data_IF_130719939533
#
_entry.id   IF_130719939533
#
_cell.length_a   1.000
_cell.length_b   1.000
_cell.length_c   1.000
_cell.angle_alpha   90.00
_cell.angle_beta   90.00
_cell.angle_gamma   90.00
#
_symmetry.space_group_name_H-M   'P 1'
#
loop_
_entity.id
_entity.type
_entity.pdbx_description
1 polymer ?
#
# COMPACT_ATOMS: atom_id res chain seq x y z
N UNK A 1 9.70 -19.83 -10.52
CA UNK A 1 9.73 -18.87 -9.57
C UNK A 1 9.52 -17.49 -9.31
N UNK A 2 8.97 -16.85 -10.78
CA UNK A 2 8.37 -15.67 -10.44
C UNK A 2 6.80 -15.25 -10.39
N UNK A 3 6.07 -16.59 -10.34
CA UNK A 3 4.86 -16.74 -10.51
C UNK A 3 4.84 -16.40 -8.33
N UNK A 4 5.82 -17.30 -7.49
CA UNK A 4 5.61 -17.10 -6.24
C UNK A 4 6.39 -15.34 -5.50
N UNK A 5 7.29 -15.37 -6.27
CA UNK A 5 7.82 -13.66 -5.81
C UNK A 5 6.48 -12.56 -6.22
N UNK A 6 5.88 -13.07 -7.63
CA UNK A 6 5.12 -11.68 -8.17
C UNK A 6 3.77 -12.34 -6.86
N UNK A 7 3.41 -13.36 -6.66
CA UNK A 7 2.07 -13.27 -5.27
C UNK A 7 2.15 -12.96 -3.74
N UNK A 8 3.85 -12.59 -3.55
CA UNK A 8 4.84 -12.24 -2.58
C UNK A 8 4.49 -10.80 -2.51
N UNK A 9 4.78 -10.12 -3.63
CA UNK A 9 5.34 -8.72 -3.76
C UNK A 9 3.38 -7.99 -3.86
N UNK A 10 2.21 -8.94 -3.78
CA UNK A 10 0.68 -8.46 -4.14
C UNK A 10 0.59 -8.49 -2.85
N UNK A 11 0.83 -9.88 -1.61
CA UNK A 11 0.52 -9.97 -0.25
C UNK A 11 1.18 -8.66 0.17
N UNK A 12 2.51 -8.12 0.08
CA UNK A 12 2.99 -6.87 0.62
C UNK A 12 2.15 -6.35 0.31
N UNK A 13 1.87 -5.58 -0.94
CA UNK A 13 1.32 -4.58 -0.99
C UNK A 13 0.21 -4.40 -0.25
N UNK A 14 -0.78 -5.42 -0.08
CA UNK A 14 -2.06 -5.37 0.97
C UNK A 14 -1.56 -5.28 2.15
N UNK A 15 -0.65 -5.99 2.63
CA UNK A 15 -0.24 -5.47 3.81
C UNK A 15 0.29 -3.90 4.59
N UNK A 16 1.05 -3.54 3.54
CA UNK A 16 1.33 -2.16 3.61
C UNK A 16 0.20 -1.46 3.14
N UNK A 17 -0.53 -1.54 2.61
CA UNK A 17 -1.97 -0.51 2.39
C UNK A 17 -3.09 -0.71 3.41
N UNK A 18 -3.25 -1.63 4.34
CA UNK A 18 -3.58 -2.78 5.69
C UNK A 18 -3.23 -1.30 6.39
N UNK A 19 -2.06 -1.56 6.31
CA UNK A 19 -1.35 -0.37 7.63
C UNK A 19 -1.11 0.66 7.46
N UNK A 20 -1.17 1.41 6.27
CA UNK A 20 -1.43 2.98 5.84
C UNK A 20 -3.02 3.21 6.40
N UNK A 21 -4.12 2.92 5.52
CA UNK A 21 -5.36 2.76 6.40
C UNK A 21 -5.62 3.04 7.76
N UNK A 22 -5.13 1.79 8.38
CA UNK A 22 -4.95 1.84 10.04
C UNK A 22 -4.59 2.68 10.54
N UNK A 23 -3.63 3.36 9.86
CA UNK A 23 -3.07 4.71 10.88
C UNK A 23 -3.74 5.99 10.20
N UNK A 24 -4.71 6.05 9.22
CA UNK A 24 -5.51 6.78 8.82
C UNK A 24 -6.63 6.66 10.21
N UNK A 25 -7.37 5.23 10.20
CA UNK A 25 -8.32 5.25 11.20
C UNK A 25 -8.13 5.41 12.43
N UNK A 26 -6.62 5.92 13.23
CA UNK A 26 -6.23 5.83 14.17
C UNK A 26 -5.97 7.72 14.81
N UNK A 27 -5.68 8.36 13.32
CA UNK A 27 -6.05 9.73 13.45
C UNK A 27 -6.86 10.36 13.14
N UNK A 28 -8.01 9.86 12.68
CA UNK A 28 -9.49 9.74 12.42
C UNK A 28 -10.16 11.12 13.11
N UNK A 29 -9.91 10.48 14.82
CA UNK A 29 -10.40 11.13 15.86
C UNK A 29 -9.46 12.62 16.00
N UNK A 30 -7.96 13.21 15.61
CA UNK A 30 -7.59 14.13 15.60
C UNK A 30 -8.11 15.48 14.67
N UNK A 31 -7.58 16.63 15.57
CA UNK A 31 -8.15 18.34 14.60
C UNK A 31 -7.29 18.43 12.97
N UNK A 32 -8.19 18.66 12.38
CA UNK A 32 -8.52 18.96 10.83
C UNK A 32 -6.80 18.72 9.85
N UNK A 33 -5.84 19.51 10.76
CA UNK A 33 -4.07 18.86 10.31
C UNK A 33 -4.02 18.04 10.52
N UNK A 34 -4.38 17.19 11.17
CA UNK A 34 -3.61 15.84 11.43
C UNK A 34 -4.18 14.88 10.69
N UNK A 35 -5.62 14.89 10.37
CA UNK A 35 -6.47 14.17 9.93
C UNK A 35 -5.96 14.67 8.55
N UNK A 36 -5.50 15.82 7.62
CA UNK A 36 -5.20 16.17 6.72
C UNK A 36 -3.48 15.20 5.89
N UNK A 37 -2.89 15.87 7.06
CA UNK A 37 -1.51 14.57 6.92
C UNK A 37 -1.66 13.31 6.87
N UNK A 38 -2.11 12.57 8.01
CA UNK A 38 -2.55 11.28 7.87
C UNK A 38 -3.16 10.80 6.27
N UNK A 39 -3.97 11.60 5.64
CA UNK A 39 -4.38 11.39 4.52
C UNK A 39 -3.65 11.45 3.12
N UNK A 40 -2.86 12.31 3.80
CA UNK A 40 -1.98 12.78 2.36
C UNK A 40 -0.57 12.00 2.47
N UNK A 41 -0.38 11.73 3.34
CA UNK A 41 0.72 10.76 3.92
C UNK A 41 0.48 9.36 3.56
N UNK A 42 -1.14 8.74 3.62
CA UNK A 42 -1.59 7.19 3.60
C UNK A 42 -1.46 7.59 1.93
N UNK A 43 -2.20 8.20 1.50
CA UNK A 43 -1.81 8.38 -0.07
C UNK A 43 -0.43 8.23 -0.87
N UNK A 44 0.16 8.98 -0.22
CA UNK A 44 1.46 9.12 -1.17
C UNK A 44 2.25 7.74 -0.77
N UNK A 45 1.85 7.38 0.87
CA UNK A 45 2.70 5.74 0.64
C UNK A 45 1.75 4.49 0.10
N UNK A 46 0.29 4.89 -0.31
CA UNK A 46 0.04 3.87 -0.87
C UNK A 46 0.32 3.96 -2.12
N UNK A 47 0.53 4.84 -3.22
CA UNK A 47 1.40 5.09 -4.15
C UNK A 47 2.33 5.32 -4.69
N UNK A 48 3.69 5.25 -3.45
CA UNK A 48 5.10 4.65 -3.63
C UNK A 48 5.48 3.62 -3.01
N UNK A 49 4.32 2.95 -2.31
CA UNK A 49 5.52 1.40 -1.69
C UNK A 49 4.45 0.46 -2.36
N UNK A 50 3.26 0.62 -2.12
CA UNK A 50 1.89 -0.45 -2.56
C UNK A 50 1.37 -0.46 -4.19
N UNK A 51 2.21 0.78 -4.78
CA UNK A 51 1.43 0.52 -5.90
C UNK A 51 2.30 -0.19 -6.87
N UNK A 52 3.75 0.18 -6.86
CA UNK A 52 5.04 -0.53 -7.57
C UNK A 52 5.05 -1.74 -7.22
N UNK A 53 4.86 -2.43 -5.99
CA UNK A 53 4.83 -3.92 -5.59
C UNK A 53 3.46 -4.50 -6.46
N UNK A 54 2.22 -4.49 -6.37
CA UNK A 54 0.97 -4.38 -7.25
C UNK A 54 1.61 -4.31 -8.84
N UNK A 55 2.09 -3.68 -9.39
CA UNK A 55 2.71 -3.40 -10.64
C UNK A 55 3.82 -4.53 -11.21
N UNK A 56 4.49 -4.86 -10.47
CA UNK A 56 5.47 -5.42 -10.42
C UNK A 56 5.21 -7.22 -10.36
N UNK A 57 4.32 -7.19 -9.02
CA UNK A 57 3.45 -8.63 -9.11
C UNK A 57 3.14 -9.02 -10.47
N UNK A 58 1.72 -7.94 -10.37
CA UNK A 58 0.90 -8.56 -11.76
C UNK A 58 1.76 -9.04 -12.73
N UNK A 59 2.80 -8.07 -13.36
CA UNK A 59 3.69 -7.97 -14.30
C UNK A 59 4.75 -9.33 -14.49
N UNK A 60 5.13 -9.78 -13.27
CA UNK A 60 5.95 -10.92 -12.78
C UNK A 60 4.56 -12.47 -13.36
N UNK A 61 3.33 -12.34 -12.34
CA UNK A 61 2.30 -13.04 -12.75
C UNK A 61 1.83 -13.42 -14.31
N UNK A 62 1.96 -12.59 -14.97
CA UNK A 62 1.09 -12.29 -16.65
C UNK A 62 2.59 -13.09 -17.33
N UNK A 63 3.44 -12.74 -17.06
CA UNK A 63 4.87 -13.15 -17.45
C UNK A 63 5.75 -14.53 -17.58
N UNK A 64 4.71 -15.52 -17.18
CA UNK A 64 5.23 -16.37 -16.31
C UNK A 64 4.32 -17.81 -16.79
#
# INVERSE_FOLDING_TARGET
>A
MHKLFGSALIIGGLLVGGIVVWLMWLYAGEGLLARGTAVAGAFFGLLLLALPQFILGVYLLRTD
#
